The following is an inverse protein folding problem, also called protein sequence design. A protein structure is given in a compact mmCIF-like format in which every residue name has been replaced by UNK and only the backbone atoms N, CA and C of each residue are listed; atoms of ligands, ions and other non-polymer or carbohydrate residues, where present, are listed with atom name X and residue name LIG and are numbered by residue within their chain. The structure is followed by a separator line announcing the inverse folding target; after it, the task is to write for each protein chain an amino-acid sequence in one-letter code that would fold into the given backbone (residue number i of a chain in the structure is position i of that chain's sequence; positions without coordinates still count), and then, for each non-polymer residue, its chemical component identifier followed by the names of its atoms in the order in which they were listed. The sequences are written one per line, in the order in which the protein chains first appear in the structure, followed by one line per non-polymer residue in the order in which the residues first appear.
data_IF_587974663009
#
_entry.id   IF_587974663009
#
_cell.length_a   1.000
_cell.length_b   1.000
_cell.length_c   1.000
_cell.angle_alpha   90.00
_cell.angle_beta   90.00
_cell.angle_gamma   90.00
#
_symmetry.space_group_name_H-M   'P 1'
#
loop_
_entity.id
_entity.type
_entity.pdbx_description
1 polymer ?
#
# COMPACT_ATOMS: atom_id res chain seq x y z
N UNK A 1 16.00 -11.29 12.96
CA UNK A 1 15.15 -12.03 11.95
C UNK A 1 14.11 -10.95 12.11
N UNK A 2 13.79 -10.34 11.07
CA UNK A 2 12.59 -8.98 10.65
C UNK A 2 11.99 -9.20 9.08
N UNK A 3 10.89 -8.77 9.20
CA UNK A 3 10.49 -8.45 8.09
C UNK A 3 11.17 -7.92 6.73
N UNK A 4 11.78 -8.74 5.50
CA UNK A 4 12.26 -8.34 4.84
C UNK A 4 11.75 -7.51 3.62
N UNK A 5 10.29 -7.76 3.11
CA UNK A 5 9.52 -7.29 2.00
C UNK A 5 8.02 -7.89 2.48
N UNK A 6 7.09 -7.06 2.23
CA UNK A 6 5.73 -7.74 1.74
C UNK A 6 5.32 -7.50 0.17
N UNK A 7 4.82 -8.58 -0.54
CA UNK A 7 4.74 -8.33 -1.77
C UNK A 7 3.14 -8.60 -1.80
N UNK A 8 2.77 -7.90 -2.99
CA UNK A 8 1.03 -7.72 -3.36
C UNK A 8 0.99 -7.79 -4.99
N UNK A 9 0.30 -8.67 -5.21
CA UNK A 9 -0.06 -8.75 -6.81
C UNK A 9 -1.00 -7.54 -7.04
N UNK A 10 -0.44 -6.70 -8.28
CA UNK A 10 -1.69 -6.05 -8.79
C UNK A 10 -1.50 -5.88 -10.17
N UNK A 11 -2.91 -5.88 -10.67
CA UNK A 11 -3.02 -5.42 -12.33
C UNK A 11 -2.39 -4.56 -13.42
N UNK A 12 -2.72 -3.07 -12.81
CA UNK A 12 -1.71 -2.29 -13.03
C UNK A 12 -0.59 -2.22 -12.22
N UNK A 13 0.54 -2.65 -12.60
CA UNK A 13 2.05 -2.08 -11.79
C UNK A 13 2.32 -0.88 -12.03
N UNK A 14 2.37 -0.34 -13.09
CA UNK A 14 2.36 1.25 -13.14
C UNK A 14 2.01 2.37 -11.97
N UNK A 15 0.69 1.97 -12.18
CA UNK A 15 0.14 2.72 -11.80
C UNK A 15 -0.06 2.62 -10.15
N UNK A 16 0.57 1.27 -9.54
CA UNK A 16 0.61 1.05 -8.17
C UNK A 16 2.04 1.55 -7.85
N UNK A 17 3.11 1.46 -8.99
CA UNK A 17 4.44 2.21 -8.31
C UNK A 17 3.99 3.48 -8.25
N UNK A 18 3.41 4.40 -8.81
CA UNK A 18 3.55 6.11 -9.31
C UNK A 18 2.41 6.27 -7.73
N UNK A 19 1.32 5.11 -7.31
CA UNK A 19 0.53 5.76 -6.19
C UNK A 19 1.46 5.59 -4.80
N UNK A 20 2.53 4.65 -5.14
CA UNK A 20 3.28 4.26 -3.77
C UNK A 20 4.43 5.32 -3.41
N UNK A 21 5.07 5.67 -4.60
CA UNK A 21 6.22 6.89 -4.74
C UNK A 21 5.03 8.07 -4.43
N UNK A 22 4.78 8.63 -5.12
CA UNK A 22 3.26 9.61 -4.95
C UNK A 22 3.29 9.51 -3.40
N UNK A 23 2.18 9.24 -2.88
CA UNK A 23 1.35 9.40 -1.75
C UNK A 23 2.49 8.97 -0.38
N UNK A 24 3.34 7.94 -0.25
CA UNK A 24 3.87 7.28 0.35
C UNK A 24 5.35 7.67 0.45
N UNK A 25 6.07 8.50 -0.30
CA UNK A 25 6.84 8.86 -0.03
C UNK A 25 8.61 7.61 -0.89
N UNK A 26 7.27 6.42 -1.01
CA UNK A 26 8.90 5.15 -1.88
C UNK A 26 9.52 5.76 -2.66
N UNK A 27 10.29 4.79 -2.86
CA UNK A 27 11.54 5.05 -4.19
C UNK A 27 11.68 3.37 -4.57
N UNK A 28 11.10 3.32 -6.13
CA UNK A 28 11.21 2.24 -6.97
C UNK A 28 12.32 2.00 -7.16
N UNK A 29 12.51 0.56 -7.64
CA UNK A 29 13.80 0.00 -8.36
C UNK A 29 13.54 0.40 -10.33
N UNK A 30 14.19 -0.25 -10.88
CA UNK A 30 14.46 -0.30 -12.34
C UNK A 30 13.57 -1.07 -12.94
N UNK A 31 12.71 -1.68 -12.12
CA UNK A 31 11.89 -2.84 -12.46
C UNK A 31 12.52 -4.52 -12.89
N UNK A 32 12.13 -5.67 -12.66
CA UNK A 32 12.22 -6.61 -13.26
C UNK A 32 11.15 -7.40 -13.90
N UNK A 33 11.53 -8.20 -15.13
CA UNK A 33 10.44 -8.61 -15.80
C UNK A 33 10.96 -10.31 -16.05
N UNK A 34 10.45 -11.20 -16.09
CA UNK A 34 10.73 -12.65 -16.43
C UNK A 34 10.36 -12.80 -17.68
N UNK A 35 10.98 -12.74 -19.18
CA UNK A 35 10.29 -12.96 -20.22
C UNK A 35 10.01 -14.32 -20.46
N UNK A 36 10.19 -15.38 -19.64
CA UNK A 36 9.80 -16.86 -19.67
C UNK A 36 7.92 -17.06 -19.40
N UNK A 37 7.37 -16.34 -18.25
CA UNK A 37 6.49 -16.22 -17.45
C UNK A 37 5.65 -15.05 -17.71
N UNK A 38 6.42 -13.76 -17.94
CA UNK A 38 5.90 -12.67 -18.24
C UNK A 38 5.49 -11.87 -16.70
N UNK A 39 5.81 -12.71 -15.72
CA UNK A 39 6.05 -12.00 -14.34
C UNK A 39 6.99 -10.62 -14.31
N UNK A 40 6.55 -9.56 -13.86
CA UNK A 40 7.21 -8.33 -13.79
C UNK A 40 6.68 -7.93 -12.23
N UNK A 41 7.70 -7.40 -11.74
CA UNK A 41 8.01 -7.02 -10.05
C UNK A 41 9.03 -5.43 -10.44
N UNK A 42 8.04 -4.35 -9.07
CA UNK A 42 9.20 -3.59 -8.87
C UNK A 42 9.22 -3.62 -7.18
N UNK A 43 10.84 -3.39 -6.75
CA UNK A 43 10.58 -2.75 -5.42
C UNK A 43 10.60 -1.76 -4.96
N UNK A 44 9.55 -1.51 -4.22
CA UNK A 44 9.69 0.38 -3.61
C UNK A 44 10.23 0.08 -2.24
N UNK A 45 11.35 0.91 -1.87
CA UNK A 45 12.26 0.73 -0.61
C UNK A 45 11.38 2.11 0.59
N UNK A 46 11.35 2.33 2.03
CA UNK A 46 10.66 3.61 2.04
C UNK A 46 12.43 3.91 2.96
N UNK A 47 12.40 4.94 4.03
CA UNK A 47 13.12 5.64 4.66
C UNK A 47 14.14 4.01 5.44
N UNK A 48 13.53 2.98 5.82
CA UNK A 48 13.84 1.83 6.71
C UNK A 48 12.83 0.98 6.78
N UNK A 49 13.43 -0.66 7.42
CA UNK A 49 12.47 -1.29 7.39
C UNK A 49 12.45 -2.23 6.28
N UNK A 50 11.32 -2.76 6.32
CA UNK A 50 10.97 -3.73 5.06
C UNK A 50 10.66 -2.82 3.56
N UNK A 51 10.70 -3.74 2.90
CA UNK A 51 10.50 -3.44 1.54
C UNK A 51 8.69 -3.46 0.83
N UNK A 52 8.42 -2.86 -0.17
CA UNK A 52 6.78 -3.71 -0.73
C UNK A 52 7.73 -4.01 -2.38
N UNK A 53 7.01 -5.17 -2.31
CA UNK A 53 7.08 -5.97 -4.14
C UNK A 53 5.74 -5.52 -4.43
N UNK A 54 5.69 -4.66 -5.20
CA UNK A 54 4.89 -4.85 -6.23
C UNK A 54 4.94 -5.78 -7.63
N UNK A 55 3.60 -6.79 -8.03
CA UNK A 55 4.14 -7.74 -8.63
C UNK A 55 3.04 -8.00 -9.65
N UNK A 56 3.25 -8.37 -11.07
CA UNK A 56 2.40 -8.69 -11.77
C UNK A 56 2.77 -9.33 -12.73
N UNK A 57 1.61 -10.49 -12.99
CA UNK A 57 1.50 -11.60 -14.14
C UNK A 57 0.41 -11.60 -14.53
N UNK A 58 0.16 -12.70 -16.13
CA UNK A 58 -0.74 -13.05 -16.81
C UNK A 58 -1.53 -13.80 -16.06
N UNK A 59 -2.86 -13.75 -16.32
CA UNK A 59 -4.18 -14.40 -15.50
C UNK A 59 -4.16 -14.47 -14.26
N UNK A 60 -3.89 -13.44 -13.67
CA UNK A 60 -3.83 -13.15 -11.92
C UNK A 60 -5.52 -13.23 -12.06
N UNK A 61 -6.07 -13.76 -10.67
CA UNK A 61 -7.58 -13.97 -10.12
C UNK A 61 -7.53 -12.71 -9.24
N UNK A 62 -8.51 -11.56 -9.67
CA UNK A 62 -8.30 -10.16 -9.03
C UNK A 62 -10.33 -10.47 -7.89
N UNK A 63 -10.36 -11.49 -7.49
CA UNK A 63 -11.55 -11.52 -6.48
C UNK A 63 -11.84 -10.17 -5.68
N UNK A 64 -12.95 -9.71 -5.66
CA UNK A 64 -13.70 -8.88 -4.67
C UNK A 64 -13.07 -9.25 -3.82
N UNK A 65 -11.99 -7.89 -2.75
CA UNK A 65 -11.41 -7.84 -2.04
C UNK A 65 -12.87 -7.60 -0.85
N UNK A 66 -13.14 -8.39 -0.11
CA UNK A 66 -14.56 -7.76 0.99
C UNK A 66 -13.42 -7.45 2.25
N UNK A 67 -13.85 -6.22 2.94
CA UNK A 67 -13.32 -6.08 4.28
C UNK A 67 -13.03 -6.51 5.21
N UNK A 68 -14.25 -7.19 5.71
CA UNK A 68 -13.88 -8.47 6.53
C UNK A 68 -13.85 -9.81 6.11
N UNK A 69 -12.67 -10.15 6.14
CA UNK A 69 -12.03 -11.76 5.21
C UNK A 69 -10.75 -12.33 6.05
N UNK A 70 -10.73 -13.14 6.12
CA UNK A 70 -9.36 -14.12 6.63
C UNK A 70 -8.24 -13.80 5.80
N UNK A 71 -6.72 -13.70 6.25
CA UNK A 71 -5.44 -13.61 5.17
C UNK A 71 -4.91 -12.12 5.27
N UNK A 72 -4.11 -11.79 4.71
CA UNK A 72 -3.68 -10.93 4.46
C UNK A 72 -4.66 -9.34 4.58
N UNK A 73 -4.96 -8.98 5.29
CA UNK A 73 -5.76 -7.56 5.09
C UNK A 73 -5.11 -6.18 5.00
N UNK A 74 -4.21 -5.80 5.74
CA UNK A 74 -4.02 -4.43 5.23
C UNK A 74 -2.38 -4.13 4.88
N UNK A 75 -1.72 -3.07 4.68
CA UNK A 75 -0.80 -2.45 5.26
C UNK A 75 -0.38 -1.77 6.21
N UNK A 76 0.26 -1.14 7.10
CA UNK A 76 0.06 0.13 7.62
C UNK A 76 1.80 0.74 7.45
N UNK A 77 1.91 1.89 7.55
CA UNK A 77 2.77 3.14 7.28
C UNK A 77 2.93 4.33 8.16
N UNK A 78 3.83 4.02 9.25
CA UNK A 78 3.51 5.34 10.30
C UNK A 78 4.47 6.79 8.89
N UNK A 79 3.59 7.65 9.79
CA UNK A 79 4.02 8.84 8.65
C UNK A 79 4.53 9.92 10.12
N UNK A 80 5.04 9.49 11.11
CA UNK A 80 5.77 10.20 12.26
C UNK A 80 5.04 11.20 12.82
N UNK A 81 3.41 11.39 12.59
CA UNK A 81 2.80 12.53 13.77
C UNK A 81 1.06 11.99 13.28
N UNK A 82 0.24 12.97 14.33
CA UNK A 82 -0.92 12.60 14.31
C UNK A 82 -1.30 13.86 12.98
N UNK A 83 -1.02 15.18 12.94
CA UNK A 83 -0.71 15.72 11.86
C UNK A 83 -0.85 15.24 10.60
N UNK A 84 0.49 14.32 10.18
CA UNK A 84 0.53 14.18 8.81
C UNK A 84 -0.13 13.00 8.72
N UNK A 85 -1.35 12.27 9.42
CA UNK A 85 -2.01 11.36 9.67
C UNK A 85 -3.34 12.09 8.52
N UNK A 86 -3.65 13.13 9.63
CA UNK A 86 -4.74 14.10 8.64
C UNK A 86 -4.24 14.82 7.40
N UNK A 87 -3.07 14.91 7.45
CA UNK A 87 -2.76 15.38 5.76
C UNK A 87 -2.31 14.50 4.65
N UNK A 88 -2.32 13.51 5.30
CA UNK A 88 -2.47 12.76 4.07
C UNK A 88 -3.44 12.24 3.73
N UNK A 89 -4.33 11.84 4.90
CA UNK A 89 -5.62 11.17 4.77
C UNK A 89 -6.47 12.15 3.72
N UNK A 90 -6.25 13.14 4.01
CA UNK A 90 -7.11 14.57 3.05
C UNK A 90 -6.42 14.48 1.58
N UNK A 91 -5.35 14.18 1.26
CA UNK A 91 -4.77 13.99 0.53
C UNK A 91 -5.28 13.13 -0.09
N UNK A 92 -5.03 12.02 0.13
CA UNK A 92 -6.04 10.66 -0.86
C UNK A 92 -7.38 11.23 -0.64
N UNK A 93 -7.87 11.39 -0.17
CA UNK A 93 -9.35 11.26 -0.32
C UNK A 93 -9.69 12.52 -1.26
N UNK A 94 -9.14 13.69 -1.34
CA UNK A 94 -8.92 14.49 -2.34
C UNK A 94 -8.61 13.98 -3.67
N UNK A 95 -7.86 13.04 -3.82
CA UNK A 95 -7.01 12.32 -4.64
C UNK A 95 -8.27 11.34 -5.38
N UNK A 96 -9.20 11.41 -4.75
CA UNK A 96 -10.43 10.64 -4.79
C UNK A 96 -10.65 8.55 -4.26
N UNK A 97 -9.37 7.98 -3.51
CA UNK A 97 -9.81 7.56 -2.71
C UNK A 97 -10.49 7.04 -1.42
N UNK A 98 -11.64 6.18 -1.03
CA UNK A 98 -12.16 6.26 -0.28
C UNK A 98 -11.30 6.19 0.87
N UNK A 99 -11.89 6.88 2.03
CA UNK A 99 -11.52 6.82 3.43
C UNK A 99 -12.20 5.60 4.10
N UNK A 100 -11.70 4.53 4.19
CA UNK A 100 -12.87 3.40 5.31
C UNK A 100 -12.98 3.93 6.42
N UNK A 101 -12.19 4.40 7.51
CA UNK A 101 -12.12 4.83 8.34
C UNK A 101 -11.26 6.08 8.74
N UNK A 102 -11.99 7.67 9.09
CA UNK A 102 -11.29 8.85 8.81
C UNK A 102 -9.64 8.44 10.32
N UNK A 103 -9.17 9.91 10.32
CA UNK A 103 -8.25 9.71 11.74
C UNK A 103 -9.11 9.89 12.75
N UNK A 104 -8.39 9.14 13.57
CA UNK A 104 -8.65 8.41 14.78
C UNK A 104 -7.71 7.82 16.29
N UNK A 105 -7.80 7.83 17.43
CA UNK A 105 -6.92 6.88 18.15
C UNK A 105 -8.12 6.27 18.25
N UNK A 106 -7.37 4.64 18.09
CA UNK A 106 -7.66 3.17 18.01
C UNK A 106 -7.78 2.69 19.41
N UNK A 107 -8.54 1.54 19.75
CA UNK A 107 -8.99 1.32 21.08
C UNK A 107 -7.66 0.46 21.38
N UNK A 108 -6.21 0.49 20.70
CA UNK A 108 -5.08 0.16 21.15
C UNK A 108 -4.13 1.17 20.82
N UNK A 109 -4.17 2.37 20.60
CA UNK A 109 -3.79 3.46 21.32
C UNK A 109 -3.15 3.96 20.10
N UNK A 110 -2.99 3.50 18.92
CA UNK A 110 -3.15 4.13 17.48
C UNK A 110 -3.58 5.50 16.87
N UNK A 111 -2.88 6.46 16.89
CA UNK A 111 -3.13 7.61 15.74
C UNK A 111 -3.40 7.10 14.38
N UNK A 112 -4.23 7.13 13.78
CA UNK A 112 -4.70 6.42 12.16
C UNK A 112 -6.09 6.99 11.46
N UNK A 113 -5.61 6.63 9.96
CA UNK A 113 -6.30 6.56 9.04
C UNK A 113 -6.37 5.39 8.65
N UNK A 114 -7.50 5.03 7.69
CA UNK A 114 -7.67 3.44 6.80
C UNK A 114 -8.66 4.12 5.31
N UNK A 115 -7.33 4.03 4.30
CA UNK A 115 -8.16 4.16 3.14
C UNK A 115 -8.31 2.80 2.08
N UNK A 116 -9.44 3.03 1.72
CA UNK A 116 -9.13 2.03 0.04
C UNK A 116 -8.36 2.32 -0.73
N UNK A 117 -7.00 2.39 -1.25
CA UNK A 117 -6.27 2.53 -1.70
C UNK A 117 -6.01 2.21 -3.43
N UNK A 118 -4.96 1.95 -4.03
CA UNK A 118 -4.52 1.22 -5.47
C UNK A 118 -5.16 -0.51 -4.93
N UNK A 119 -6.41 -0.62 -6.19
CA UNK A 119 -6.88 -1.65 -6.43
C UNK A 119 -8.01 -2.79 -5.45
N UNK A 120 -8.22 -1.58 -4.70
CA UNK A 120 -8.79 -2.14 -3.38
C UNK A 120 -8.35 -2.51 -2.15
N UNK A 121 -7.14 -1.86 -2.24
CA UNK A 121 -6.25 -2.78 -0.96
C UNK A 121 -6.46 -1.59 0.18
N UNK A 122 -6.54 -1.92 1.50
CA UNK A 122 -6.72 -1.28 2.68
C UNK A 122 -4.99 -1.27 2.76
N UNK A 123 -5.00 0.20 3.20
CA UNK A 123 -3.76 1.02 3.95
C UNK A 123 -4.28 1.71 5.10
N UNK A 124 -3.28 1.57 6.18
CA UNK A 124 -3.36 2.27 7.30
C UNK A 124 -2.27 3.08 7.40
N UNK A 125 -2.83 4.54 7.75
CA UNK A 125 -1.39 5.51 7.72
C UNK A 125 -1.95 5.85 9.13
N UNK A 126 -0.55 5.53 9.82
CA UNK A 126 -0.69 5.66 11.09
C UNK A 126 0.57 6.67 11.86
N UNK A 127 0.39 7.13 13.16
CA UNK A 127 1.35 8.29 13.56
C UNK A 127 2.69 8.26 13.83
#
# INVERSE_FOLDING_TARGET
MKIEHVAMYVNDLEAARDFFVKYLGGTSNSGYHNKNTDFRSYFITFDDGARLELMNKPELNDAPKTVNRTGYIHIAFSVGSKARVDELTEILQQAGYEVHSGPRTTGDGYYESCIVGIEGNQIEITE
#
